data_IF_666726079465
#
_entry.id   IF_666726079465
#
_cell.length_a   1.000
_cell.length_b   1.000
_cell.length_c   1.000
_cell.angle_alpha   90.00
_cell.angle_beta   90.00
_cell.angle_gamma   90.00
#
_symmetry.space_group_name_H-M   'P 1'
#
loop_
_entity.id
_entity.type
_entity.pdbx_description
1 polymer ?
#
# COMPACT_ATOMS: atom_id res chain seq x y z
N UNK A 1 -10.39 28.49 6.93
CA UNK A 1 -11.50 27.88 5.83
C UNK A 1 -11.39 26.62 5.28
N UNK A 2 -12.27 25.92 4.61
CA UNK A 2 -12.50 24.71 3.95
C UNK A 2 -13.04 25.29 2.26
N UNK A 3 -12.65 24.92 1.64
CA UNK A 3 -12.87 24.85 0.35
C UNK A 3 -13.53 23.46 -0.43
N UNK A 4 -14.35 23.25 -0.60
CA UNK A 4 -15.01 22.05 -1.26
C UNK A 4 -15.02 22.45 -2.80
N UNK A 5 -14.48 21.87 -3.82
CA UNK A 5 -14.21 21.47 -4.88
C UNK A 5 -15.49 20.84 -5.60
N UNK A 6 -16.17 21.16 -6.25
CA UNK A 6 -17.28 20.84 -7.43
C UNK A 6 -16.69 19.82 -8.00
N UNK A 7 -16.81 18.67 -7.47
CA UNK A 7 -16.62 17.69 -7.57
C UNK A 7 -17.16 16.60 -7.26
N UNK A 8 -17.28 15.17 -7.79
CA UNK A 8 -18.03 14.07 -7.35
C UNK A 8 -16.69 13.63 -6.23
N UNK A 9 -17.13 13.52 -5.16
CA UNK A 9 -16.05 12.90 -4.20
C UNK A 9 -15.97 11.82 -4.14
N UNK A 10 -16.93 11.03 -4.77
CA UNK A 10 -17.10 9.28 -4.68
C UNK A 10 -16.02 8.97 -5.90
N UNK A 11 -15.84 9.76 -6.80
CA UNK A 11 -15.16 9.73 -8.17
C UNK A 11 -14.03 10.32 -8.21
N UNK A 12 -13.02 10.68 -7.33
CA UNK A 12 -12.06 11.63 -7.51
C UNK A 12 -11.25 11.68 -9.02
N UNK A 13 -11.13 10.22 -9.30
CA UNK A 13 -10.03 10.24 -10.40
C UNK A 13 -10.68 10.84 -11.94
N UNK A 14 -11.77 11.05 -11.54
CA UNK A 14 -12.93 11.60 -12.83
C UNK A 14 -13.21 13.15 -12.19
N UNK A 15 -12.66 13.73 -11.71
CA UNK A 15 -12.69 15.31 -11.28
C UNK A 15 -12.15 15.90 -12.15
N UNK A 16 -12.85 17.40 -12.43
CA UNK A 16 -12.23 17.98 -13.96
C UNK A 16 -11.00 18.65 -13.52
N UNK A 17 -10.05 19.03 -13.82
CA UNK A 17 -8.57 19.67 -13.34
C UNK A 17 -8.46 20.88 -13.37
N UNK A 18 -9.59 21.41 -14.40
CA UNK A 18 -9.60 22.75 -14.72
C UNK A 18 -10.27 23.29 -13.43
N UNK A 19 -11.44 22.75 -13.06
CA UNK A 19 -12.44 23.45 -11.89
C UNK A 19 -11.52 23.42 -10.70
N UNK A 20 -10.85 22.03 -10.22
CA UNK A 20 -9.82 22.15 -9.07
C UNK A 20 -8.99 23.55 -9.65
N UNK A 21 -7.89 23.51 -10.34
CA UNK A 21 -7.05 24.24 -10.47
C UNK A 21 -7.40 25.41 -10.32
N UNK A 22 -8.76 26.16 -10.93
CA UNK A 22 -9.54 27.52 -11.04
C UNK A 22 -9.53 27.70 -9.52
N UNK A 23 -10.42 26.58 -8.35
CA UNK A 23 -10.63 26.84 -7.54
C UNK A 23 -9.56 27.14 -6.37
N UNK A 24 -8.17 26.18 -6.53
CA UNK A 24 -7.24 26.38 -6.04
C UNK A 24 -6.47 27.90 -6.19
N UNK A 25 -6.70 28.52 -7.44
CA UNK A 25 -6.26 30.08 -7.60
C UNK A 25 -6.89 30.85 -7.06
N UNK A 26 -7.90 30.26 -7.32
CA UNK A 26 -9.63 31.93 -7.10
C UNK A 26 -9.91 32.10 -5.07
N UNK A 27 -9.22 31.01 -4.25
CA UNK A 27 -9.04 31.24 -3.09
C UNK A 27 -7.70 31.15 -2.46
N UNK A 28 -6.67 31.11 -3.08
CA UNK A 28 -5.16 31.09 -2.85
C UNK A 28 -4.95 29.79 -1.72
N UNK A 29 -5.92 28.40 -2.16
CA UNK A 29 -5.30 27.82 -1.33
C UNK A 29 -3.97 27.27 -1.33
N UNK A 30 -3.62 27.38 0.08
CA UNK A 30 -2.13 27.13 1.02
C UNK A 30 -1.78 25.18 1.12
N UNK A 31 -3.22 24.71 1.62
CA UNK A 31 -3.25 23.27 1.62
C UNK A 31 -4.44 22.59 1.36
N UNK A 32 -3.97 21.81 0.62
CA UNK A 32 -4.86 20.07 -0.35
C UNK A 32 -4.29 19.06 0.25
N UNK A 33 -5.78 18.69 0.56
CA UNK A 33 -5.66 17.19 0.74
C UNK A 33 -6.79 16.69 -0.09
N UNK A 34 -6.23 15.23 -0.34
CA UNK A 34 -6.78 14.30 -1.54
C UNK A 34 -6.22 12.98 -1.55
N UNK A 35 -6.87 12.01 -2.13
CA UNK A 35 -6.47 10.41 -2.61
C UNK A 35 -5.68 10.45 -3.61
N UNK A 36 -4.59 9.35 -4.00
CA UNK A 36 -3.99 9.29 -4.93
C UNK A 36 -4.00 9.59 -6.27
N UNK A 37 -5.88 9.02 -6.44
CA UNK A 37 -6.29 9.44 -7.73
C UNK A 37 -6.41 10.72 -7.92
N UNK A 38 -6.69 12.26 -7.03
CA UNK A 38 -6.74 13.18 -7.28
C UNK A 38 -5.73 13.77 -7.55
N UNK A 39 -4.30 13.66 -6.99
CA UNK A 39 -2.85 13.87 -7.19
C UNK A 39 -2.70 13.21 -8.51
N UNK A 40 -3.32 12.06 -9.24
CA UNK A 40 -2.79 12.28 -10.42
C UNK A 40 -3.63 12.94 -11.86
N UNK A 41 -5.00 13.48 -11.25
CA UNK A 41 -5.66 14.19 -12.20
C UNK A 41 -5.07 15.55 -11.75
N UNK A 42 -4.49 15.84 -11.08
CA UNK A 42 -3.78 17.34 -10.74
C UNK A 42 -2.55 17.31 -11.62
N UNK A 43 -1.56 16.38 -11.20
CA UNK A 43 -0.53 16.06 -11.75
C UNK A 43 -0.33 15.78 -13.52
N UNK A 44 -1.47 15.16 -14.05
CA UNK A 44 -1.89 14.81 -15.25
C UNK A 44 -1.92 16.60 -16.21
N UNK A 45 -2.60 16.90 -15.24
CA UNK A 45 -3.09 18.22 -15.91
C UNK A 45 -2.56 19.12 -16.16
N UNK A 46 -1.04 19.27 -15.52
CA UNK A 46 -0.21 19.93 -15.60
C UNK A 46 0.55 21.40 -14.98
N UNK A 47 -0.45 22.14 -14.70
CA UNK A 47 -1.04 23.16 -14.14
C UNK A 47 -0.41 23.59 -12.53
N UNK A 48 0.93 24.59 -12.87
CA UNK A 48 1.07 24.88 -11.66
C UNK A 48 0.17 25.50 -10.38
N UNK A 49 0.55 25.22 -9.33
CA UNK A 49 0.18 24.99 -7.83
C UNK A 49 0.79 26.36 -7.25
N UNK A 50 0.40 27.76 -7.27
CA UNK A 50 1.64 28.63 -7.23
C UNK A 50 1.11 29.08 -5.55
N UNK A 51 0.21 28.93 -5.57
CA UNK A 51 -0.43 29.42 -3.59
C UNK A 51 -0.04 28.08 -2.62
N UNK A 52 0.22 26.61 -3.09
CA UNK A 52 0.06 25.73 -2.16
C UNK A 52 1.15 25.70 -2.08
N UNK A 53 1.22 25.03 -0.48
CA UNK A 53 2.42 25.03 0.50
C UNK A 53 2.38 23.82 0.93
N UNK A 54 1.24 22.73 1.31
CA UNK A 54 1.18 21.88 1.66
C UNK A 54 0.41 20.68 0.94
N UNK A 55 0.66 19.28 0.71
CA UNK A 55 -0.01 18.84 -0.28
C UNK A 55 -0.32 17.43 0.73
N UNK A 56 -1.36 16.66 1.30
CA UNK A 56 -1.45 15.65 2.02
C UNK A 56 -2.64 14.59 1.24
N UNK A 57 -2.02 13.35 1.15
CA UNK A 57 -2.28 12.39 -0.04
C UNK A 57 -2.35 10.91 0.90
N UNK A 58 -3.27 10.92 1.49
CA UNK A 58 -4.05 9.42 1.68
C UNK A 58 -4.93 8.30 1.29
N UNK A 59 -5.25 7.18 1.96
CA UNK A 59 -5.43 6.10 1.32
C UNK A 59 -5.27 5.20 0.44
N UNK A 60 -4.11 5.20 -0.23
CA UNK A 60 -3.38 4.52 -0.31
C UNK A 60 -2.02 4.79 -0.65
N UNK A 61 -0.98 3.88 -1.33
CA UNK A 61 0.60 4.39 -1.81
C UNK A 61 0.15 5.12 -3.03
N UNK A 62 0.81 6.40 -2.79
CA UNK A 62 0.97 7.35 -3.65
C UNK A 62 2.43 7.06 -4.78
N UNK A 63 1.83 6.56 -6.04
CA UNK A 63 3.11 5.91 -7.10
C UNK A 63 3.97 7.81 -7.07
N UNK A 64 5.19 6.78 -6.70
CA UNK A 64 6.43 7.78 -7.25
C UNK A 64 6.43 8.81 -8.49
N UNK A 65 5.91 8.09 -9.57
CA UNK A 65 5.83 9.37 -10.56
C UNK A 65 4.89 10.52 -10.61
N UNK A 66 3.52 10.13 -9.70
CA UNK A 66 2.73 11.01 -9.36
C UNK A 66 3.81 11.96 -8.22
N UNK A 67 4.09 11.46 -6.97
CA UNK A 67 4.58 12.24 -6.32
C UNK A 67 5.61 12.99 -6.85
N UNK A 68 6.37 12.86 -8.09
CA UNK A 68 7.78 13.63 -8.75
C UNK A 68 6.91 14.53 -9.42
N UNK A 69 5.77 14.19 -10.35
CA UNK A 69 4.98 15.20 -10.92
C UNK A 69 4.52 16.25 -9.97
N UNK A 70 3.90 16.36 -8.54
CA UNK A 70 3.11 16.69 -8.21
C UNK A 70 4.55 17.95 -7.34
N UNK A 71 5.54 17.41 -6.85
CA UNK A 71 6.45 18.51 -6.54
C UNK A 71 7.14 19.23 -7.54
N UNK A 72 6.82 18.78 -8.92
CA UNK A 72 7.39 19.95 -9.92
C UNK A 72 6.35 21.10 -9.93
N UNK A 73 5.02 20.60 -9.77
CA UNK A 73 3.69 21.30 -9.75
C UNK A 73 3.81 22.84 -8.84
N UNK A 74 4.47 22.50 -8.29
CA UNK A 74 4.38 23.26 -6.32
C UNK A 74 5.54 24.33 -6.31
N UNK A 75 5.44 24.99 -5.19
CA UNK A 75 6.64 25.86 -4.95
C UNK A 75 7.71 24.97 -4.77
N UNK A 76 9.21 25.07 -4.82
CA UNK A 76 9.69 24.95 -4.41
C UNK A 76 10.22 24.52 -2.37
N UNK A 77 9.55 25.16 -1.80
CA UNK A 77 9.54 25.15 -0.46
C UNK A 77 7.94 24.74 -0.25
N UNK A 78 7.26 24.23 -1.00
CA UNK A 78 6.13 23.30 -0.35
C UNK A 78 6.48 21.96 -0.33
N UNK A 79 5.70 21.29 0.19
CA UNK A 79 6.29 20.02 1.17
C UNK A 79 4.59 18.98 0.43
N UNK A 80 4.99 18.30 0.16
CA UNK A 80 4.27 16.77 -0.21
C UNK A 80 4.37 15.79 1.02
N UNK A 81 3.22 15.26 1.88
CA UNK A 81 3.31 14.54 2.77
C UNK A 81 2.40 13.00 2.29
N UNK A 82 2.67 12.13 2.82
CA UNK A 82 2.01 10.83 2.24
C UNK A 82 1.89 9.88 4.03
N UNK A 83 0.55 10.17 4.74
CA UNK A 83 0.56 9.82 5.82
C UNK A 83 0.12 8.07 5.46
N UNK A 84 0.27 7.47 6.52
CA UNK A 84 -0.16 5.85 6.67
C UNK A 84 -0.90 5.57 8.13
N UNK A 85 -1.92 5.08 7.69
CA UNK A 85 -2.57 4.04 9.02
C UNK A 85 -4.31 3.85 8.53
N UNK A 86 -4.81 3.13 9.42
CA UNK A 86 -6.44 3.29 9.15
C UNK A 86 -7.70 4.05 10.08
N UNK A 87 -8.42 4.02 9.49
CA UNK A 87 -9.67 3.90 10.70
C UNK A 87 -9.63 4.52 12.11
N UNK A 88 -9.12 3.25 12.24
CA UNK A 88 -8.84 2.24 13.76
C UNK A 88 -7.72 3.27 14.15
N UNK A 89 -6.75 3.26 13.32
CA UNK A 89 -5.29 4.61 13.74
C UNK A 89 -4.81 5.14 12.70
N UNK A 90 -5.13 6.68 13.09
CA UNK A 90 -4.26 7.27 11.75
C UNK A 90 -3.78 9.14 12.22
N UNK A 91 -2.53 9.46 11.95
CA UNK A 91 -2.10 8.31 11.56
C UNK A 91 -0.83 7.67 12.45
N UNK A 92 -0.53 7.15 11.78
CA UNK A 92 0.72 5.65 12.05
C UNK A 92 2.05 6.59 11.93
N UNK A 93 2.57 6.56 10.58
CA UNK A 93 3.79 7.12 10.25
C UNK A 93 3.63 8.25 9.24
N UNK A 94 4.31 8.84 8.79
CA UNK A 94 4.40 10.13 7.61
C UNK A 94 5.46 10.04 7.13
N UNK A 95 5.88 10.30 5.80
CA UNK A 95 7.34 10.75 4.96
C UNK A 95 6.82 11.87 4.20
N UNK A 96 8.06 12.90 4.00
CA UNK A 96 7.88 13.58 3.04
C UNK A 96 8.07 13.29 1.50
N UNK A 97 7.87 13.82 0.43
CA UNK A 97 7.69 13.07 -0.92
C UNK A 97 8.55 12.72 -1.56
N UNK A 98 9.96 14.17 -1.08
CA UNK A 98 11.38 14.01 -1.75
C UNK A 98 12.21 12.69 -0.90
N UNK A 99 11.37 12.45 0.24
CA UNK A 99 12.43 11.72 0.99
C UNK A 99 11.97 10.10 0.95
N UNK A 100 10.45 9.82 0.36
CA UNK A 100 9.89 8.85 -0.63
C UNK A 100 10.31 8.71 -2.23
N UNK A 101 10.80 9.68 -2.85
CA UNK A 101 11.50 9.60 -3.77
C UNK A 101 12.90 8.75 -4.04
N UNK A 102 13.64 9.39 -2.71
CA UNK A 102 14.99 8.85 -2.70
C UNK A 102 15.32 7.28 -2.12
N UNK A 103 14.03 6.85 -1.82
CA UNK A 103 14.04 5.39 -1.30
C UNK A 103 13.52 4.59 -2.39
N UNK A 104 13.04 4.95 -3.56
CA UNK A 104 12.09 4.50 -5.04
C UNK A 104 12.73 3.34 -5.11
N UNK A 105 14.20 3.35 -5.44
CA UNK A 105 15.18 1.96 -5.72
C UNK A 105 15.18 1.08 -4.63
N UNK A 106 14.87 1.46 -4.11
CA UNK A 106 14.77 0.17 -2.42
C UNK A 106 13.26 -0.28 -2.61
N UNK A 107 12.38 0.43 -2.98
CA UNK A 107 10.89 -0.60 -3.23
C UNK A 107 11.13 -1.27 -4.14
N UNK A 108 11.68 -0.88 -5.52
CA UNK A 108 11.50 -1.45 -6.73
C UNK A 108 12.51 -2.64 -6.79
N UNK A 109 13.31 -2.88 -5.82
CA UNK A 109 13.88 -3.99 -5.57
C UNK A 109 13.07 -4.80 -3.72
N UNK A 110 12.27 -4.28 -3.69
CA UNK A 110 11.63 -5.31 -3.20
C UNK A 110 11.49 -5.16 -1.47
N UNK A 111 11.90 -4.15 -1.36
CA UNK A 111 12.19 -3.77 0.44
C UNK A 111 10.39 -3.47 0.97
N UNK A 112 9.63 -3.29 0.06
CA UNK A 112 8.30 -2.73 0.19
C UNK A 112 8.52 -1.48 -0.28
N UNK A 113 6.56 -0.58 0.38
CA UNK A 113 6.67 0.58 0.37
C UNK A 113 6.89 1.71 1.86
N UNK A 114 7.94 2.26 1.64
CA UNK A 114 8.82 3.37 2.40
C UNK A 114 6.84 4.28 3.32
N UNK A 115 6.54 3.89 4.45
CA UNK A 115 5.19 4.94 4.59
C UNK A 115 6.17 5.90 5.87
N UNK A 116 7.68 5.83 6.36
CA UNK A 116 8.21 7.14 6.86
C UNK A 116 8.36 6.52 8.29
N UNK A 117 8.32 8.13 9.38
CA UNK A 117 8.51 7.23 10.69
C UNK A 117 7.58 7.51 11.81
N UNK A 118 6.76 6.58 12.60
CA UNK A 118 6.13 7.13 13.53
C UNK A 118 6.09 8.13 14.12
N UNK A 119 4.44 8.63 14.08
CA UNK A 119 4.39 9.96 14.72
C UNK A 119 4.32 10.12 16.07
N UNK A 120 4.44 11.12 17.10
CA UNK A 120 4.94 11.42 18.04
C UNK A 120 3.70 11.07 18.66
N UNK A 121 3.99 10.51 20.04
CA UNK A 121 2.74 9.51 20.83
C UNK A 121 1.99 7.84 20.74
N UNK A 122 2.61 7.92 19.15
CA UNK A 122 2.62 6.54 18.91
C UNK A 122 3.48 5.52 19.16
N UNK A 123 3.21 4.05 19.49
CA UNK A 123 4.33 3.40 19.82
C UNK A 123 4.15 2.38 18.55
N UNK A 124 5.34 1.98 17.68
CA UNK A 124 4.73 0.73 16.73
C UNK A 124 5.86 -0.10 16.96
N UNK A 125 5.08 -0.89 17.16
CA UNK A 125 6.03 -2.42 17.23
C UNK A 125 5.65 -3.31 15.66
N UNK A 126 6.68 -4.52 15.77
CA UNK A 126 6.45 -5.35 14.66
C UNK A 126 6.31 -6.70 15.41
N UNK A 127 5.22 -7.33 15.24
CA UNK A 127 5.31 -8.67 15.97
C UNK A 127 5.24 -10.26 14.82
N UNK A 128 5.20 -11.21 15.32
CA UNK A 128 5.10 -12.35 14.60
C UNK A 128 3.97 -12.35 13.91
N UNK A 129 3.44 -12.86 13.19
CA UNK A 129 2.75 -12.90 11.86
C UNK A 129 1.39 -13.83 12.74
N UNK A 130 0.64 -13.66 13.18
CA UNK A 130 -1.08 -14.28 13.29
C UNK A 130 -2.27 -14.20 12.69
N UNK A 131 -2.57 -15.45 12.38
CA UNK A 131 -4.10 -15.04 12.36
C UNK A 131 -5.05 -15.29 12.87
N UNK A 132 -4.64 -15.94 14.47
CA UNK A 132 -5.64 -16.04 16.06
C UNK A 132 -5.69 -14.65 16.52
N UNK A 133 -6.36 -14.73 17.32
CA UNK A 133 -6.15 -13.11 18.31
C UNK A 133 -5.20 -13.28 19.22
N UNK A 134 -4.73 -12.37 19.92
CA UNK A 134 -3.67 -12.23 20.85
C UNK A 134 -4.68 -11.31 22.03
N UNK A 135 -4.59 -11.96 23.24
CA UNK A 135 -5.20 -11.71 24.38
C UNK A 135 -4.47 -10.20 25.06
N UNK A 136 -3.38 -10.46 25.35
CA UNK A 136 -2.29 -9.90 26.62
C UNK A 136 -1.25 -9.49 25.82
N UNK A 137 -0.47 -8.74 25.55
CA UNK A 137 0.81 -8.07 25.38
C UNK A 137 1.89 -8.81 25.99
N UNK A 138 3.17 -9.81 25.31
CA UNK A 138 4.25 -10.53 25.63
C UNK A 138 5.38 -10.00 24.98
N UNK A 139 6.48 -9.28 25.42
CA UNK A 139 7.74 -9.22 24.49
C UNK A 139 8.27 -10.26 23.87
N UNK A 140 8.01 -11.49 24.22
CA UNK A 140 8.35 -12.55 23.12
C UNK A 140 7.32 -12.52 21.79
N UNK A 141 6.33 -11.99 21.68
CA UNK A 141 5.73 -11.02 20.12
C UNK A 141 6.38 -11.15 19.24
N UNK A 142 7.79 -9.79 19.97
CA UNK A 142 8.39 -8.97 18.83
C UNK A 142 9.18 -10.12 18.10
N UNK A 143 9.33 -9.58 16.59
CA UNK A 143 10.10 -10.28 15.74
C UNK A 143 12.01 -9.62 16.06
N UNK A 144 12.67 -9.89 15.04
CA UNK A 144 14.16 -9.71 15.31
C UNK A 144 14.09 -8.34 14.41
N UNK A 145 15.13 -7.67 14.51
CA UNK A 145 15.56 -6.35 13.75
C UNK A 145 15.57 -6.26 12.08
N UNK A 146 14.99 -5.54 11.55
CA UNK A 146 14.27 -5.74 10.09
C UNK A 146 13.88 -6.77 9.34
N UNK A 147 13.49 -7.88 10.14
CA UNK A 147 12.06 -8.90 10.36
C UNK A 147 10.55 -8.60 9.69
N UNK A 148 10.25 -9.03 8.93
CA UNK A 148 9.09 -8.50 8.46
C UNK A 148 7.92 -9.28 9.07
N UNK A 149 7.29 -8.41 9.83
CA UNK A 149 5.64 -9.16 10.88
C UNK A 149 4.74 -8.33 10.65
N UNK A 150 3.49 -8.42 11.98
CA UNK A 150 2.60 -7.59 11.71
C UNK A 150 2.21 -6.13 12.37
N UNK A 151 2.55 -5.41 11.96
CA UNK A 151 2.37 -3.78 12.27
C UNK A 151 1.16 -3.55 13.71
N UNK A 152 2.08 -3.07 14.81
CA UNK A 152 1.26 -3.25 15.52
C UNK A 152 1.43 -1.53 16.04
N UNK A 153 0.15 -1.07 16.84
CA UNK A 153 0.19 0.76 17.42
C UNK A 153 -0.38 0.51 18.43
N UNK A 154 0.17 1.21 19.57
CA UNK A 154 -0.04 2.12 20.60
C UNK A 154 -0.17 3.49 20.60
N UNK A 155 -1.01 4.08 21.60
CA UNK A 155 -1.09 5.46 21.32
C UNK A 155 -2.65 6.61 20.72
N UNK A 156 -2.66 7.54 21.65
CA UNK A 156 -3.90 8.06 21.22
C UNK A 156 -4.42 8.29 20.06
N UNK A 157 -3.91 8.18 19.09
CA UNK A 157 -4.88 7.84 17.54
C UNK A 157 -5.03 6.30 17.30
N UNK A 158 -4.93 5.60 18.16
CA UNK A 158 -5.68 4.41 18.14
C UNK A 158 -6.82 4.28 19.01
N UNK A 159 -7.96 3.62 17.85
CA UNK A 159 -9.36 3.57 18.89
C UNK A 159 -8.89 1.74 19.63
N UNK A 160 -9.96 1.81 20.87
CA UNK A 160 -10.24 0.99 21.40
C UNK A 160 -10.75 -0.77 21.50
N UNK A 161 -11.67 -0.24 20.43
CA UNK A 161 -12.93 -1.39 20.28
C UNK A 161 -13.47 -0.84 18.82
N UNK A 162 -14.03 -2.29 18.02
CA UNK A 162 -15.00 -1.43 17.21
C UNK A 162 -16.52 -1.95 17.86
N UNK A 163 -17.26 -1.08 17.48
CA UNK A 163 -19.24 -1.32 18.49
C UNK A 163 -19.79 -2.17 17.61
N UNK A 164 -20.49 -2.91 18.62
CA UNK A 164 -20.70 -4.56 18.74
C UNK A 164 -20.14 -5.91 17.26
N UNK A 165 -19.07 -5.67 17.84
CA UNK A 165 -18.01 -6.55 16.92
C UNK A 165 -16.99 -7.13 17.35
N UNK A 166 -16.92 -7.44 18.90
CA UNK A 166 -16.06 -8.28 20.05
C UNK A 166 -15.61 -9.39 19.12
N UNK A 167 -15.52 -10.27 18.34
CA UNK A 167 -14.71 -11.20 17.70
C UNK A 167 -14.18 -10.38 17.25
N UNK A 168 -13.92 -9.43 16.02
CA UNK A 168 -13.28 -8.69 15.28
C UNK A 168 -12.59 -7.92 16.39
N UNK A 169 -12.79 -7.35 17.84
CA UNK A 169 -11.65 -6.67 18.37
C UNK A 169 -10.90 -7.64 19.15
N UNK A 170 -11.51 -8.60 19.53
CA UNK A 170 -10.60 -9.31 19.80
C UNK A 170 -9.11 -10.29 19.06
N UNK A 171 -10.02 -9.88 18.06
CA UNK A 171 -8.73 -10.55 16.57
C UNK A 171 -7.20 -9.39 16.53
N UNK A 172 -7.86 -7.37 16.95
CA UNK A 172 -7.59 -6.60 16.60
C UNK A 172 -6.86 -5.75 17.57
N UNK A 173 -6.97 -6.72 18.84
CA UNK A 173 -6.97 -5.32 19.92
C UNK A 173 -5.98 -6.17 20.58
N UNK A 174 -4.80 -5.79 21.26
CA UNK A 174 -4.20 -6.41 22.61
C UNK A 174 -4.21 -5.82 23.50
N UNK A 175 -4.19 -6.20 24.91
CA UNK A 175 -4.21 -5.57 26.36
C UNK A 175 -2.77 -5.63 26.63
N UNK A 176 -2.21 -4.61 27.11
CA UNK A 176 -0.79 -4.26 27.42
C UNK A 176 -0.72 -3.52 28.51
N UNK A 177 -0.35 -4.55 29.62
CA UNK A 177 0.37 -3.64 31.11
C UNK A 177 1.15 -2.92 31.07
N UNK A 178 1.00 -1.71 31.74
CA UNK A 178 2.74 -0.79 32.08
C UNK A 178 3.12 -1.24 33.42
N UNK A 179 4.53 -0.58 33.04
CA UNK A 179 5.40 -1.00 34.13
C UNK A 179 4.42 -0.40 35.62
N UNK A 180 3.57 0.96 35.48
CA UNK A 180 3.30 1.76 36.17
C UNK A 180 1.75 1.62 36.73
N UNK A 181 1.48 0.74 36.01
CA UNK A 181 0.40 -0.83 36.71
C UNK A 181 -0.86 -0.26 35.85
N UNK A 182 -0.65 0.76 34.81
CA UNK A 182 -1.97 1.37 33.62
C UNK A 182 -1.99 0.37 32.71
N UNK A 183 -2.99 0.52 31.94
CA UNK A 183 -3.22 -0.41 30.45
C UNK A 183 -3.65 0.10 29.59
N UNK A 184 -3.33 -0.14 28.19
CA UNK A 184 -3.29 0.62 27.39
C UNK A 184 -3.71 -0.70 25.92
N UNK A 185 -4.27 -0.02 24.87
CA UNK A 185 -4.94 -0.98 23.77
C UNK A 185 -3.79 -0.89 22.67
N UNK A 186 -3.07 -1.76 22.10
CA UNK A 186 -2.12 -2.09 21.30
C UNK A 186 -3.43 -2.38 19.89
N UNK A 187 -3.39 -1.74 18.92
CA UNK A 187 -3.70 -2.01 18.00
C UNK A 187 -3.12 -2.52 16.98
N UNK A 188 -3.36 -3.91 16.51
CA UNK A 188 -3.19 -5.06 15.09
C UNK A 188 -3.38 -4.32 14.18
N UNK A 189 -2.57 -3.46 13.04
CA UNK A 189 -3.31 -3.07 11.88
C UNK A 189 -3.46 -3.60 10.57
N UNK A 190 -3.34 -5.32 10.90
CA UNK A 190 -3.64 -6.09 9.62
C UNK A 190 -2.89 -5.77 9.02
N UNK A 191 -1.64 -5.00 8.99
CA UNK A 191 -0.85 -4.62 7.94
C UNK A 191 0.69 -5.68 8.20
N UNK A 192 1.46 -6.04 7.09
CA UNK A 192 2.95 -6.38 7.48
C UNK A 192 3.62 -5.44 6.72
N UNK A 193 4.56 -5.49 7.79
CA UNK A 193 5.94 -4.46 7.13
C UNK A 193 7.17 -4.81 8.62
N UNK A 194 7.88 -3.84 8.06
CA UNK A 194 9.54 -3.71 8.84
C UNK A 194 10.00 -2.70 9.48
N UNK A 195 11.12 -2.64 10.30
CA UNK A 195 12.18 -1.54 10.62
C UNK A 195 13.62 -1.05 10.10
N UNK A 196 13.44 -0.26 9.37
CA UNK A 196 14.82 -0.06 8.54
C UNK A 196 15.45 0.34 9.58
N UNK A 197 17.01 0.68 9.63
CA UNK A 197 17.92 0.56 10.38
C UNK A 197 17.96 2.69 10.88
N UNK A 198 17.29 3.01 10.10
CA UNK A 198 16.90 4.51 10.23
C UNK A 198 15.57 4.73 11.16
N UNK A 199 15.09 4.05 11.50
CA UNK A 199 13.93 4.06 12.24
C UNK A 199 12.77 3.96 11.21
N UNK A 200 12.35 3.76 9.84
CA UNK A 200 11.36 3.94 8.71
C UNK A 200 10.93 3.02 9.17
N UNK A 201 9.48 3.16 8.78
CA UNK A 201 8.69 2.23 8.63
C UNK A 201 7.99 1.68 7.50
N UNK A 202 8.11 0.20 6.95
CA UNK A 202 8.55 -0.12 5.46
C UNK A 202 7.19 -0.93 5.47
N UNK A 203 6.57 -0.78 4.77
CA UNK A 203 4.73 -1.24 4.24
C UNK A 203 4.73 -2.48 3.14
N UNK A 204 4.19 -3.84 3.97
CA UNK A 204 4.70 -4.96 3.28
C UNK A 204 3.74 -5.27 2.04
N UNK A 205 2.81 -4.83 2.69
CA UNK A 205 0.88 -5.43 2.52
C UNK A 205 0.26 -6.01 3.31
N UNK A 206 -1.00 -6.06 3.00
CA UNK A 206 -2.11 -6.07 3.92
C UNK A 206 -2.05 -7.87 4.47
N UNK A 207 -1.86 -8.31 5.45
CA UNK A 207 -1.79 -9.50 6.47
C UNK A 207 -2.60 -10.61 5.65
N UNK A 208 -3.83 -10.09 5.30
CA UNK A 208 -5.04 -11.31 4.45
C UNK A 208 -4.47 -11.17 3.33
N UNK A 209 -3.83 -10.51 2.23
CA UNK A 209 -3.30 -10.49 1.27
C UNK A 209 -1.87 -11.53 0.84
N UNK A 210 -1.57 -11.84 1.74
CA UNK A 210 -0.02 -12.63 1.79
C UNK A 210 -0.50 -13.43 1.16
N UNK A 211 0.78 -14.48 0.17
CA UNK A 211 0.58 -15.71 -0.29
C UNK A 211 1.64 -16.60 0.48
N UNK A 212 1.10 -17.68 0.87
CA UNK A 212 2.07 -18.71 2.44
C UNK A 212 1.93 -19.36 1.24
N UNK A 213 3.25 -19.71 0.97
CA UNK A 213 3.91 -21.14 -0.05
C UNK A 213 4.06 -22.04 0.70
N UNK A 214 4.49 -21.89 1.90
CA UNK A 214 5.19 -22.96 2.95
C UNK A 214 5.64 -22.14 4.03
N UNK A 215 5.75 -23.30 5.05
CA UNK A 215 5.58 -22.96 6.38
C UNK A 215 6.89 -21.52 6.99
N UNK A 216 7.94 -21.94 5.52
CA UNK A 216 9.41 -20.60 6.10
C UNK A 216 8.62 -19.73 4.40
N UNK A 217 7.92 -19.65 3.75
CA UNK A 217 7.63 -18.84 2.85
C UNK A 217 6.42 -17.59 2.84
N UNK A 218 6.36 -17.01 3.01
CA UNK A 218 5.19 -15.97 2.50
C UNK A 218 5.96 -14.99 2.03
N UNK A 219 4.86 -14.48 0.93
CA UNK A 219 5.28 -13.21 0.08
C UNK A 219 4.35 -11.94 -0.10
N UNK A 220 4.65 -11.07 0.14
CA UNK A 220 4.04 -10.13 0.51
C UNK A 220 4.07 -8.82 -0.53
N UNK A 221 2.96 -8.63 -0.68
CA UNK A 221 2.42 -7.89 -2.07
C UNK A 221 3.19 -6.83 -2.52
N UNK A 222 3.17 -6.04 -1.35
CA UNK A 222 4.35 -4.70 -1.70
C UNK A 222 5.47 -4.94 -1.72
N UNK A 223 6.36 -6.20 -1.29
CA UNK A 223 7.41 -6.46 -1.40
C UNK A 223 7.79 -7.60 -3.16
N UNK A 224 6.70 -7.52 -3.88
CA UNK A 224 6.70 -8.44 -5.16
C UNK A 224 6.15 -7.49 -5.92
N UNK A 225 4.93 -6.93 -5.72
CA UNK A 225 4.43 -6.37 -7.25
C UNK A 225 5.28 -5.37 -7.59
N UNK A 226 6.31 -4.11 -7.27
CA UNK A 226 6.83 -3.05 -7.25
C UNK A 226 7.95 -3.37 -8.08
N UNK A 227 8.55 -4.69 -7.72
CA UNK A 227 9.26 -5.37 -8.66
C UNK A 227 9.47 -5.59 -10.03
N UNK A 228 7.84 -6.22 -10.42
CA UNK A 228 7.36 -6.35 -12.12
C UNK A 228 6.87 -5.38 -12.63
N UNK A 229 6.63 -4.23 -11.68
CA UNK A 229 5.66 -2.91 -12.33
C UNK A 229 7.12 -2.19 -12.73
N UNK A 230 8.55 -2.04 -12.73
CA UNK A 230 9.54 -1.30 -13.04
C UNK A 230 9.36 -2.01 -14.52
N UNK A 231 8.64 -3.16 -14.91
CA UNK A 231 8.47 -3.44 -16.60
C UNK A 231 7.98 -2.42 -17.47
N UNK A 232 8.28 -1.76 -18.37
CA UNK A 232 7.60 -0.55 -19.13
C UNK A 232 6.27 -0.79 -19.76
N UNK A 233 5.88 -2.00 -20.20
CA UNK A 233 4.69 -2.10 -20.54
C UNK A 233 3.41 -2.31 -19.95
N UNK A 234 4.16 -2.99 -18.46
CA UNK A 234 2.75 -3.47 -17.56
C UNK A 234 2.39 -1.71 -16.92
N UNK A 235 1.19 -1.74 -16.86
CA UNK A 235 0.18 -0.64 -16.19
C UNK A 235 0.21 -0.97 -14.70
N UNK A 236 0.09 -2.41 -14.02
CA UNK A 236 0.06 -2.67 -12.94
C UNK A 236 0.74 -3.94 -12.99
N UNK A 237 0.68 -4.59 -11.50
CA UNK A 237 0.90 -6.00 -11.51
C UNK A 237 0.00 -6.71 -10.38
N UNK A 238 -0.01 -7.59 -9.69
CA UNK A 238 -1.12 -8.16 -8.54
C UNK A 238 -0.51 -9.43 -8.44
N UNK A 239 -0.09 -9.80 -7.19
CA UNK A 239 0.55 -11.02 -6.41
C UNK A 239 -0.79 -11.93 -6.17
N UNK A 240 -1.08 -13.16 -6.06
CA UNK A 240 -2.32 -13.42 -5.69
C UNK A 240 -1.99 -15.36 -5.45
N UNK A 241 -2.52 -15.99 -4.72
CA UNK A 241 -2.34 -17.15 -4.19
C UNK A 241 -3.33 -17.94 -4.60
N UNK A 242 -3.12 -19.08 -5.11
CA UNK A 242 -4.11 -19.94 -6.00
C UNK A 242 -3.77 -21.43 -5.36
N UNK A 243 -5.13 -22.33 -4.25
CA UNK A 243 -4.49 -23.55 -3.59
C UNK A 243 -5.14 -22.80 -2.20
N UNK A 244 -4.50 -24.06 -1.40
CA UNK A 244 -5.22 -23.82 -0.36
C UNK A 244 -4.18 -23.13 0.41
N UNK A 245 -4.56 -22.59 1.77
CA UNK A 245 -4.09 -21.40 2.26
C UNK A 245 -3.09 -22.64 3.04
N UNK A 246 -2.08 -22.01 3.03
CA UNK A 246 -1.02 -22.28 3.89
C UNK A 246 -0.15 -23.07 2.80
N UNK A 247 -0.49 -23.18 1.98
CA UNK A 247 0.33 -24.39 0.66
C UNK A 247 0.04 -23.65 -0.90
N UNK A 248 -0.32 -22.15 -0.57
CA UNK A 248 -0.50 -21.47 -1.85
C UNK A 248 0.42 -21.26 -2.85
N UNK A 249 0.08 -21.44 -4.43
CA UNK A 249 0.97 -21.28 -5.42
C UNK A 249 0.98 -19.52 -5.80
N UNK A 250 2.22 -19.22 -5.70
CA UNK A 250 1.91 -17.47 -6.47
C UNK A 250 2.28 -17.48 -7.50
N UNK A 251 1.01 -16.32 -8.06
CA UNK A 251 0.67 -16.04 -9.25
C UNK A 251 1.14 -14.55 -9.56
N UNK A 252 1.30 -14.12 -10.39
CA UNK A 252 1.59 -12.94 -10.91
C UNK A 252 0.45 -12.69 -11.68
N UNK A 253 -0.39 -11.73 -12.01
CA UNK A 253 -1.54 -11.55 -12.74
C UNK A 253 -1.02 -10.11 -13.29
N UNK A 254 -0.67 -9.42 -14.48
CA UNK A 254 -0.58 -8.74 -14.77
C UNK A 254 -1.39 -7.95 -16.16
N UNK A 255 -1.33 -6.57 -16.13
CA UNK A 255 -2.38 -5.42 -16.59
C UNK A 255 -0.98 -4.82 -17.96
N UNK A 256 -1.43 -4.77 -19.28
CA UNK A 256 -0.83 -3.88 -20.07
C UNK A 256 -1.37 -2.23 -20.02
N UNK A 257 -0.57 -1.86 -19.92
CA UNK A 257 -0.40 0.03 -20.53
C UNK A 257 -1.50 -0.38 -21.30
N UNK A 258 -2.76 1.07 -21.39
CA UNK A 258 -3.43 0.67 -22.26
C UNK A 258 -3.11 1.47 -24.02
N UNK A 259 -3.45 0.79 -25.21
CA UNK A 259 -2.94 1.11 -26.30
C UNK A 259 -1.96 0.26 -26.49
N UNK A 260 -0.93 -0.37 -25.81
CA UNK A 260 -0.08 -1.77 -25.66
C UNK A 260 -0.57 -2.91 -26.94
N UNK A 261 0.14 -2.63 -27.56
CA UNK A 261 0.04 -4.52 -28.66
C UNK A 261 1.25 -5.03 -28.04
N UNK A 262 1.61 -5.87 -27.61
CA UNK A 262 3.06 -7.16 -27.22
C UNK A 262 2.37 -8.42 -27.79
N UNK A 263 3.45 -9.19 -27.49
CA UNK A 263 3.32 -10.29 -27.42
C UNK A 263 3.14 -11.10 -25.84
N UNK A 264 2.29 -11.67 -25.58
CA UNK A 264 1.92 -11.69 -23.93
C UNK A 264 2.66 -13.00 -23.48
N UNK A 265 3.36 -13.33 -24.47
CA UNK A 265 4.30 -15.02 -24.09
C UNK A 265 5.75 -14.56 -23.88
N UNK A 266 6.12 -13.01 -24.59
CA UNK A 266 7.35 -12.59 -24.74
C UNK A 266 7.60 -11.30 -23.34
N UNK A 267 6.14 -10.87 -22.87
CA UNK A 267 6.10 -10.44 -22.12
C UNK A 267 6.43 -10.73 -20.56
N UNK A 268 5.36 -11.96 -20.64
CA UNK A 268 6.03 -13.29 -19.40
C UNK A 268 7.03 -13.89 -19.41
N UNK A 269 7.70 -14.23 -20.53
CA UNK A 269 8.89 -14.36 -20.50
C UNK A 269 10.15 -13.79 -19.83
N UNK A 270 9.79 -12.42 -19.98
CA UNK A 270 10.06 -11.38 -19.63
C UNK A 270 10.42 -10.69 -18.17
N UNK A 271 8.96 -11.25 -17.86
CA UNK A 271 8.49 -11.29 -16.28
C UNK A 271 9.62 -12.32 -15.40
N UNK A 272 9.10 -13.38 -16.08
CA UNK A 272 9.90 -14.59 -15.26
C UNK A 272 11.88 -13.88 -15.63
N UNK A 273 12.16 -13.80 -16.05
CA UNK A 273 13.65 -13.21 -15.93
C UNK A 273 13.79 -11.98 -14.58
N UNK A 274 12.68 -11.46 -14.73
CA UNK A 274 12.55 -10.70 -13.47
C UNK A 274 12.70 -11.29 -12.17
N UNK A 275 11.68 -12.29 -12.27
CA UNK A 275 11.56 -12.90 -10.64
C UNK A 275 12.55 -13.17 -10.49
N UNK A 276 13.57 -14.01 -11.38
CA UNK A 276 14.84 -14.38 -11.21
C UNK A 276 16.16 -13.77 -10.74
N UNK A 277 15.80 -12.85 -10.78
CA UNK A 277 17.03 -11.72 -10.16
C UNK A 277 16.81 -11.52 -8.44
N UNK A 278 15.87 -12.04 -7.61
CA UNK A 278 15.36 -11.43 -6.37
C UNK A 278 15.08 -12.56 -6.03
N UNK A 279 15.39 -13.31 -4.60
CA UNK A 279 15.17 -14.39 -4.11
C UNK A 279 13.61 -14.43 -3.58
N UNK A 280 13.13 -13.59 -3.34
CA UNK A 280 11.53 -13.16 -3.04
C UNK A 280 11.25 -13.25 -4.12
N UNK A 281 10.97 -12.87 -5.31
CA UNK A 281 10.61 -13.05 -6.49
C UNK A 281 10.98 -14.75 -7.08
N UNK A 282 11.53 -14.93 -7.15
CA UNK A 282 12.02 -16.09 -7.71
C UNK A 282 11.13 -17.65 -7.55
N UNK A 283 10.16 -17.28 -6.44
CA UNK A 283 9.30 -18.57 -5.93
C UNK A 283 7.69 -18.10 -6.84
N UNK A 284 7.99 -16.95 -7.58
CA UNK A 284 6.46 -16.87 -8.68
C UNK A 284 7.32 -17.16 -9.77
N UNK A 285 6.23 -18.45 -10.42
CA UNK A 285 6.67 -19.31 -11.86
C UNK A 285 5.52 -18.75 -12.42
N UNK A 286 4.53 -18.61 -12.09
CA UNK A 286 3.09 -18.32 -12.92
C UNK A 286 3.37 -16.87 -13.69
N UNK A 287 2.99 -16.55 -14.69
CA UNK A 287 2.36 -15.02 -14.86
C UNK A 287 1.47 -15.07 -16.02
N UNK A 288 0.27 -14.49 -15.76
CA UNK A 288 -1.19 -14.39 -16.30
C UNK A 288 -1.16 -12.89 -16.73
N UNK A 289 -1.15 -12.80 -18.29
CA UNK A 289 -1.93 -11.31 -18.94
C UNK A 289 -3.87 -11.32 -18.22
N UNK A 290 -4.08 -10.48 -17.82
CA UNK A 290 -5.48 -10.15 -17.35
C UNK A 290 -6.15 -9.06 -18.67
N UNK A 291 -6.83 -9.86 -19.13
CA UNK A 291 -7.57 -9.28 -21.09
C UNK A 291 -8.37 -8.24 -20.42
N UNK A 292 -8.57 -7.95 -19.29
CA UNK A 292 -9.91 -6.73 -19.11
C UNK A 292 -8.97 -6.10 -17.73
N UNK A 293 -9.20 -4.35 -17.61
CA UNK A 293 -8.98 -3.95 -16.37
C UNK A 293 -9.28 -4.66 -15.23
N UNK A 294 -8.43 -4.56 -14.25
CA UNK A 294 -8.36 -5.40 -13.03
C UNK A 294 -10.08 -4.67 -11.86
N UNK A 295 -10.38 -6.18 -11.60
CA UNK A 295 -11.45 -5.57 -10.60
C UNK A 295 -10.52 -4.95 -9.57
N UNK A 296 -11.18 -3.71 -9.45
CA UNK A 296 -10.65 -2.71 -8.25
C UNK A 296 -11.98 -1.88 -7.55
N UNK A 297 -11.85 -1.83 -6.40
CA UNK A 297 -12.89 -0.96 -5.55
C UNK A 297 -13.21 0.60 -6.10
N UNK A 298 -14.68 0.49 -6.54
CA UNK A 298 -15.12 1.79 -6.74
C UNK A 298 -14.97 2.90 -6.42
N UNK A 299 -14.33 2.57 -4.55
CA UNK A 299 -14.33 4.35 -3.45
C UNK A 299 -13.11 4.50 -3.84
N UNK A 300 -12.07 3.54 -4.58
CA UNK A 300 -11.24 4.09 -4.02
C UNK A 300 -9.91 4.23 -5.38
N UNK A 301 -10.29 3.57 -6.50
CA UNK A 301 -10.01 3.16 -7.85
C UNK A 301 -8.46 2.71 -7.86
N UNK A 302 -8.11 1.84 -6.89
CA UNK A 302 -6.69 1.56 -6.16
C UNK A 302 -6.91 0.05 -5.44
N UNK A 303 -8.22 -0.22 -4.62
CA UNK A 303 -7.86 -1.41 -4.37
C UNK A 303 -7.99 -2.50 -5.32
N UNK A 304 -7.49 -3.18 -5.39
CA UNK A 304 -6.94 -4.52 -6.15
C UNK A 304 -7.98 -5.55 -5.45
N UNK A 305 -9.12 -5.77 -6.51
CA UNK A 305 -10.16 -7.09 -5.94
C UNK A 305 -9.03 -8.30 -6.08
N UNK A 306 -8.04 -9.16 -5.29
CA UNK A 306 -7.37 -9.56 -5.25
C UNK A 306 -8.04 -11.23 -5.03
N UNK A 307 -9.14 -11.17 -4.00
CA UNK A 307 -10.01 -12.67 -4.43
C UNK A 307 -10.19 -12.90 -6.04
N UNK A 308 -10.94 -12.09 -6.32
CA UNK A 308 -11.47 -12.28 -7.64
C UNK A 308 -10.21 -12.58 -8.81
N UNK A 309 -9.32 -11.97 -8.64
CA UNK A 309 -8.07 -12.30 -9.45
C UNK A 309 -7.69 -13.75 -8.95
N UNK A 310 -7.23 -13.92 -8.28
CA UNK A 310 -7.22 -15.41 -7.34
C UNK A 310 -8.16 -16.85 -7.87
N UNK A 311 -9.83 -16.13 -7.81
CA UNK A 311 -10.59 -17.04 -8.43
C UNK A 311 -10.24 -17.37 -9.93
N UNK A 312 -9.77 -16.14 -10.80
CA UNK A 312 -9.80 -15.93 -12.01
C UNK A 312 -8.70 -17.18 -12.33
N UNK A 313 -7.29 -16.90 -11.82
CA UNK A 313 -6.11 -17.26 -12.20
C UNK A 313 -6.32 -18.72 -12.00
N UNK A 314 -6.97 -19.27 -10.92
CA UNK A 314 -7.23 -20.53 -10.69
C UNK A 314 -8.13 -21.48 -11.73
N UNK A 315 -8.96 -21.19 -12.25
CA UNK A 315 -9.44 -20.88 -13.71
C UNK A 315 -8.59 -21.62 -15.11
N UNK A 316 -7.70 -20.58 -15.02
CA UNK A 316 -6.59 -20.53 -16.17
C UNK A 316 -5.87 -21.55 -15.67
N UNK A 317 -4.95 -21.64 -14.81
CA UNK A 317 -4.16 -23.01 -14.39
C UNK A 317 -4.80 -24.30 -15.06
N UNK A 318 -5.91 -24.81 -14.55
CA UNK A 318 -6.69 -25.73 -15.22
C UNK A 318 -6.63 -26.17 -16.46
N UNK A 319 -6.49 -25.08 -17.32
CA UNK A 319 -6.70 -25.01 -18.79
C UNK A 319 -5.13 -25.44 -18.75
N UNK A 320 -4.25 -24.97 -18.75
CA UNK A 320 -2.97 -25.20 -19.02
C UNK A 320 -2.36 -26.76 -18.89
N UNK A 321 -3.27 -27.78 -17.99
CA UNK A 321 -3.17 -28.78 -16.86
C UNK A 321 -4.18 -29.91 -17.97
N UNK A 322 -5.24 -29.92 -19.25
CA UNK A 322 -5.92 -30.59 -19.53
C UNK A 322 -4.80 -30.16 -21.20
#
# INVERSE_FOLDING_TARGET
TSIIPDMDPTRPAKADPRKLHAAIERFGVTQLFGSPALMQVLATHGEKLATVKRVTSAGAPVPPAVVQRMLELLPPDAQLWTPYGATECLPVAVIEGRELLTLRARTETGAGTCVGRPVAGNTVRIIRISDDAIGDWDDALLVGAGQVGEITVAGPSATDSYFNRDAQTALAKIRERLADGSERIVHRMGDLGWFDGEGRLWFCGRKSQRVVVDDLTTLCTEQVEPVFNTHPLLLRSALVGVGEKGAQRPVLVYELKPGVNADVAEVSDELRHIAEGFVHTGKVKAFLHHPNPFPVDIRHNAKIGREKLAAWAAKQAIKDSE
#
